data_IF_217303114122
#
_entry.id   IF_217303114122
#
_cell.length_a   1.000
_cell.length_b   1.000
_cell.length_c   1.000
_cell.angle_alpha   90.00
_cell.angle_beta   90.00
_cell.angle_gamma   90.00
#
_symmetry.space_group_name_H-M   'P 1'
#
loop_
_entity.id
_entity.type
_entity.pdbx_description
1 polymer ?
#
# COMPACT_ATOMS: atom_id res chain seq x y z
N UNK A 1 -4.98 8.78 -8.16
CA UNK A 1 -4.63 7.68 -7.48
C UNK A 1 -5.70 7.74 -6.46
N UNK A 2 -5.11 7.22 -5.95
CA UNK A 2 -6.44 6.35 -4.30
C UNK A 2 -5.46 7.66 -3.33
N UNK A 3 -6.07 8.11 -2.35
CA UNK A 3 -5.64 8.77 -1.01
C UNK A 3 -5.05 7.78 0.01
N UNK A 4 -3.48 8.84 -0.32
CA UNK A 4 -2.52 7.33 1.16
C UNK A 4 -3.83 7.07 2.29
N UNK A 5 -3.04 6.12 3.67
CA UNK A 5 -3.55 6.04 4.78
C UNK A 5 -3.10 6.55 5.45
N UNK A 6 -1.51 7.12 5.30
CA UNK A 6 -1.12 8.58 6.53
C UNK A 6 -2.08 9.06 6.74
N UNK A 7 -2.49 9.26 8.04
CA UNK A 7 -3.37 10.32 8.65
C UNK A 7 -2.40 11.79 8.68
N UNK A 8 -1.46 11.97 8.61
CA UNK A 8 -0.56 12.99 8.70
C UNK A 8 -0.70 13.86 7.67
N UNK A 9 -0.35 13.06 6.32
CA UNK A 9 -0.73 12.96 5.05
C UNK A 9 -1.98 14.04 4.99
N UNK A 10 -2.53 12.74 5.27
CA UNK A 10 -4.39 13.31 5.03
C UNK A 10 -5.10 14.63 5.85
N UNK A 11 -4.44 14.71 7.04
CA UNK A 11 -4.33 15.91 7.76
C UNK A 11 -3.48 17.73 7.18
N UNK A 12 -2.35 17.35 6.52
CA UNK A 12 -1.93 18.02 6.01
C UNK A 12 -2.55 17.82 4.14
N UNK A 13 -2.68 17.63 3.85
CA UNK A 13 -3.95 17.59 2.44
C UNK A 13 -5.52 18.30 2.81
N UNK A 14 -5.75 18.53 3.91
CA UNK A 14 -7.17 19.32 4.71
C UNK A 14 -6.63 20.59 4.59
N UNK A 15 -4.98 20.82 5.19
CA UNK A 15 -4.95 22.53 5.35
C UNK A 15 -4.62 22.80 4.21
N UNK A 16 -4.66 22.20 3.14
CA UNK A 16 -4.11 22.74 1.64
C UNK A 16 -5.08 23.79 1.24
N UNK A 17 -5.50 25.21 1.24
CA UNK A 17 -6.29 25.72 0.53
C UNK A 17 -6.52 25.60 -0.62
N UNK A 18 -6.32 24.45 -1.77
CA UNK A 18 -6.49 24.38 -2.98
C UNK A 18 -5.83 22.76 -3.08
N UNK A 19 -6.86 21.34 -3.59
CA UNK A 19 -6.80 20.65 -3.81
C UNK A 19 -7.22 20.00 -5.04
N UNK A 20 -6.47 19.60 -5.87
CA UNK A 20 -6.64 18.78 -7.34
C UNK A 20 -6.67 17.34 -6.95
N UNK A 21 -7.84 16.52 -7.83
CA UNK A 21 -7.54 15.39 -7.67
C UNK A 21 -7.63 15.09 -9.23
N UNK A 22 -6.71 14.19 -9.93
CA UNK A 22 -6.05 13.63 -11.05
C UNK A 22 -6.70 11.88 -10.85
N UNK A 23 -7.47 12.09 -11.25
CA UNK A 23 -8.32 10.28 -11.29
C UNK A 23 -9.09 9.88 -12.41
N UNK A 24 -8.52 9.22 -13.32
CA UNK A 24 -9.88 9.00 -14.76
C UNK A 24 -10.89 7.65 -14.35
N UNK A 25 -11.27 7.60 -13.19
CA UNK A 25 -12.37 6.37 -12.43
C UNK A 25 -13.57 7.62 -12.12
N UNK A 26 -14.34 7.12 -12.65
CA UNK A 26 -15.96 7.56 -12.67
C UNK A 26 -15.89 7.78 -11.15
N UNK A 27 -15.60 6.43 -10.10
CA UNK A 27 -16.05 6.95 -9.23
C UNK A 27 -15.08 7.85 -8.04
N UNK A 28 -15.95 8.86 -7.36
CA UNK A 28 -15.57 9.77 -6.66
C UNK A 28 -14.42 9.43 -5.46
N UNK A 29 -13.19 9.70 -5.44
CA UNK A 29 -12.01 9.62 -4.57
C UNK A 29 -11.99 10.57 -4.05
N UNK A 30 -12.56 11.31 -4.01
CA UNK A 30 -12.90 12.36 -2.69
C UNK A 30 -13.54 12.26 -1.72
N UNK A 31 -13.37 11.58 -1.02
CA UNK A 31 -14.05 10.86 -0.10
C UNK A 31 -14.41 12.21 0.83
N UNK A 32 -13.91 12.91 1.54
CA UNK A 32 -13.94 14.07 2.07
C UNK A 32 -14.65 15.01 1.53
N UNK A 33 -15.28 15.14 0.28
CA UNK A 33 -15.50 16.41 -0.70
C UNK A 33 -14.59 17.62 -0.33
N UNK A 34 -13.19 17.55 -0.25
CA UNK A 34 -11.94 19.00 -0.37
C UNK A 34 -11.95 19.14 -1.25
N UNK A 35 -11.70 18.42 -2.75
CA UNK A 35 -11.19 18.58 -3.97
C UNK A 35 -11.49 20.27 -4.24
N UNK A 36 -11.11 20.97 -5.14
CA UNK A 36 -11.38 22.37 -5.61
C UNK A 36 -11.85 22.15 -7.37
N UNK A 37 -11.09 20.64 -7.54
CA UNK A 37 -11.66 20.45 -8.98
C UNK A 37 -11.09 18.81 -8.94
N UNK A 38 -11.95 17.94 -10.15
CA UNK A 38 -11.27 16.58 -10.15
C UNK A 38 -11.23 16.65 -11.71
N UNK A 39 -10.09 16.27 -12.35
CA UNK A 39 -9.75 15.57 -13.19
C UNK A 39 -9.55 14.64 -13.80
N UNK A 40 -10.15 14.03 -15.11
CA UNK A 40 -10.26 12.73 -15.42
C UNK A 40 -8.87 12.55 -16.02
N UNK A 41 -8.22 13.07 -16.24
CA UNK A 41 -6.74 12.97 -16.99
C UNK A 41 -5.96 14.14 -16.77
N UNK A 42 -4.62 13.61 -16.66
CA UNK A 42 -3.47 15.24 -16.68
C UNK A 42 -4.09 16.64 -17.44
N UNK A 43 -4.15 17.23 -16.68
CA UNK A 43 -4.62 18.58 -17.37
C UNK A 43 -3.30 19.17 -18.08
N UNK A 44 -3.09 19.99 -19.13
CA UNK A 44 -2.35 20.83 -19.58
C UNK A 44 -2.32 22.00 -18.45
N UNK A 45 -0.90 21.45 -17.90
CA UNK A 45 -0.43 22.77 -17.06
C UNK A 45 0.84 23.44 -17.66
N UNK A 46 0.28 24.95 -17.15
CA UNK A 46 0.93 26.02 -17.32
C UNK A 46 2.23 26.41 -16.04
N UNK A 47 3.16 25.74 -15.78
CA UNK A 47 3.94 26.06 -15.35
C UNK A 47 4.85 27.75 -14.70
N UNK A 48 3.78 29.01 -14.34
CA UNK A 48 4.93 29.97 -14.40
C UNK A 48 6.47 30.06 -13.61
N UNK A 49 5.74 29.48 -12.13
CA UNK A 49 7.15 29.66 -11.79
C UNK A 49 7.44 28.47 -11.15
N UNK A 50 8.27 27.80 -10.84
CA UNK A 50 8.90 26.27 -9.93
C UNK A 50 10.04 27.15 -8.69
N UNK A 51 9.68 26.59 -7.39
CA UNK A 51 10.62 26.97 -6.57
C UNK A 51 11.12 25.76 -6.90
N UNK A 52 12.85 26.31 -6.94
CA UNK A 52 14.03 25.30 -7.34
C UNK A 52 13.93 24.25 -6.08
N UNK A 53 14.20 25.05 -5.06
CA UNK A 53 14.17 24.40 -4.04
C UNK A 53 13.40 23.41 -3.29
N UNK A 54 12.20 23.68 -3.45
CA UNK A 54 11.03 23.02 -2.91
C UNK A 54 10.72 21.17 -3.25
N UNK A 55 10.93 21.30 -4.81
CA UNK A 55 11.58 19.35 -4.96
C UNK A 55 12.79 18.75 -4.04
N UNK A 56 14.04 19.42 -3.73
CA UNK A 56 15.08 18.84 -3.68
C UNK A 56 15.08 18.76 -2.10
N UNK A 57 14.36 19.75 -1.46
CA UNK A 57 13.97 19.93 0.50
C UNK A 57 13.14 18.69 -0.02
N UNK A 58 11.86 18.76 -0.74
CA UNK A 58 11.24 17.36 -0.19
C UNK A 58 12.41 15.96 -0.42
N UNK A 59 13.20 15.71 -1.36
CA UNK A 59 13.90 14.52 -1.69
C UNK A 59 15.22 14.24 -0.28
N UNK A 60 15.55 15.53 0.02
CA UNK A 60 16.36 15.30 1.37
C UNK A 60 15.59 14.93 2.68
N UNK A 61 14.37 15.33 2.57
CA UNK A 61 13.49 14.91 3.53
C UNK A 61 13.07 13.41 3.49
N UNK A 62 12.62 13.18 2.69
CA UNK A 62 12.41 11.66 2.03
C UNK A 62 13.81 10.45 2.32
N UNK A 63 15.02 11.23 1.72
CA UNK A 63 16.05 10.69 2.42
C UNK A 63 16.78 10.29 3.59
N UNK A 64 16.32 11.55 4.39
CA UNK A 64 16.48 11.55 6.06
C UNK A 64 15.54 10.70 6.58
N UNK A 65 14.23 10.01 6.04
CA UNK A 65 13.10 9.57 6.20
C UNK A 65 13.43 8.23 6.14
N UNK A 66 13.54 7.66 4.84
CA UNK A 66 14.29 6.49 4.75
C UNK A 66 15.89 5.46 4.99
N UNK A 67 16.23 6.71 5.73
CA UNK A 67 17.70 6.46 6.32
C UNK A 67 17.42 5.95 7.98
N UNK A 68 16.53 6.83 8.33
CA UNK A 68 15.94 6.69 10.28
C UNK A 68 15.38 5.21 10.04
N UNK A 69 14.33 4.73 9.15
CA UNK A 69 13.51 3.48 8.59
C UNK A 69 14.49 2.56 8.60
N UNK A 70 15.50 2.92 7.49
CA UNK A 70 16.09 1.40 7.45
C UNK A 70 17.83 1.08 8.61
N UNK A 71 17.59 2.19 9.20
CA UNK A 71 19.00 1.77 10.28
C UNK A 71 17.94 1.09 11.63
N UNK A 72 16.81 1.48 11.80
CA UNK A 72 16.29 0.59 12.71
C UNK A 72 15.99 -1.03 12.51
N UNK A 73 17.16 -1.45 13.51
CA UNK A 73 17.33 -2.97 13.67
C UNK A 73 16.28 -3.68 14.74
N UNK A 74 15.73 -2.93 15.08
CA UNK A 74 15.07 -3.56 16.14
C UNK A 74 13.82 -4.35 15.95
N UNK A 75 13.79 -5.38 16.81
CA UNK A 75 12.25 -6.31 16.26
C UNK A 75 10.85 -5.62 16.53
N UNK A 76 10.39 -5.64 15.62
CA UNK A 76 9.15 -4.75 15.24
C UNK A 76 8.28 -5.57 14.10
N UNK A 77 6.77 -4.83 14.20
CA UNK A 77 6.11 -5.98 13.01
C UNK A 77 6.44 -5.09 11.94
N UNK A 78 7.37 -3.42 11.99
CA UNK A 78 7.71 -2.14 11.01
C UNK A 78 8.65 -3.53 10.13
N UNK A 79 9.40 -3.50 10.83
CA UNK A 79 11.27 -4.22 10.50
C UNK A 79 11.10 -5.81 9.80
N UNK A 80 9.98 -6.56 10.29
CA UNK A 80 9.56 -7.32 9.84
C UNK A 80 8.63 -7.34 8.34
N UNK A 81 7.67 -6.52 8.39
CA UNK A 81 6.99 -6.26 6.88
C UNK A 81 8.16 -5.54 5.93
N UNK A 82 8.66 -4.75 6.11
CA UNK A 82 9.83 -4.11 5.41
C UNK A 82 11.15 -5.38 4.35
N UNK A 83 11.65 -6.22 6.07
CA UNK A 83 12.20 -7.35 5.22
C UNK A 83 11.54 -8.45 4.39
N UNK A 84 10.38 -8.39 4.75
CA UNK A 84 9.96 -9.42 3.79
C UNK A 84 9.08 -8.57 3.02
N UNK A 85 8.87 -7.75 2.18
CA UNK A 85 8.96 -6.65 1.57
C UNK A 85 10.03 -6.76 0.65
N UNK A 86 11.24 -6.45 0.75
CA UNK A 86 12.09 -6.22 0.63
C UNK A 86 12.73 -8.18 -0.27
N UNK A 87 12.53 -8.78 0.26
CA UNK A 87 12.69 -10.12 -0.28
C UNK A 87 11.98 -11.28 -1.22
N UNK A 88 11.13 -10.18 -1.41
CA UNK A 88 9.97 -11.02 -2.83
C UNK A 88 11.15 -10.90 -3.84
N UNK A 89 11.05 -12.32 -4.06
CA UNK A 89 11.19 -12.37 -5.98
C UNK A 89 10.71 -11.48 -7.17
N UNK A 90 11.18 -10.89 -7.64
CA UNK A 90 10.55 -10.58 -9.12
C UNK A 90 9.26 -11.33 -9.74
N UNK A 91 8.39 -10.87 -10.31
CA UNK A 91 7.35 -11.45 -10.98
C UNK A 91 6.34 -12.25 -9.54
N UNK A 92 6.53 -11.39 -8.59
CA UNK A 92 5.42 -11.91 -7.59
C UNK A 92 4.16 -11.54 -7.22
N UNK A 93 3.48 -12.11 -6.83
CA UNK A 93 2.32 -11.28 -6.19
C UNK A 93 2.26 -11.28 -4.79
N UNK A 94 1.88 -10.06 -4.20
CA UNK A 94 2.22 -9.55 -2.76
C UNK A 94 0.60 -9.23 -2.20
N UNK A 95 0.00 -10.16 -1.92
CA UNK A 95 -1.30 -9.70 -1.14
C UNK A 95 -1.05 -9.03 0.04
N UNK A 96 -1.65 -7.75 0.45
CA UNK A 96 -1.28 -6.91 1.81
C UNK A 96 -2.63 -7.24 2.56
N UNK A 97 -2.80 -7.73 3.69
CA UNK A 97 -4.33 -7.73 4.16
C UNK A 97 -4.32 -5.99 5.34
N UNK A 98 -5.48 -5.44 5.19
CA UNK A 98 -5.92 -5.09 5.94
C UNK A 98 -5.65 -4.36 6.98
N UNK A 99 -6.32 -3.27 7.95
CA UNK A 99 -5.79 -3.10 9.64
C UNK A 99 -4.22 -2.31 9.34
N UNK A 100 -2.98 -3.33 10.05
CA UNK A 100 -1.76 -2.93 10.18
C UNK A 100 -1.06 -3.07 9.63
N UNK A 101 -0.90 -4.36 8.73
CA UNK A 101 -0.16 -4.61 7.83
C UNK A 101 -0.20 -3.53 6.78
N UNK A 102 -0.81 -3.36 5.68
CA UNK A 102 -1.24 -2.28 4.93
C UNK A 102 -0.69 -0.74 5.42
N UNK A 103 -1.07 -0.83 6.31
CA UNK A 103 -0.45 0.57 6.81
C UNK A 103 1.04 0.84 7.08
N UNK A 104 1.43 0.03 7.43
CA UNK A 104 3.01 -0.55 7.82
C UNK A 104 3.44 -0.57 6.14
N UNK A 105 3.53 -1.40 5.69
CA UNK A 105 3.95 -1.69 4.18
C UNK A 105 3.81 -0.27 3.52
N UNK A 106 3.15 0.45 3.31
CA UNK A 106 2.66 1.89 2.75
C UNK A 106 3.96 2.46 3.45
N UNK A 107 3.89 2.71 4.77
CA UNK A 107 5.28 3.29 5.59
C UNK A 107 6.07 3.48 5.41
N UNK A 108 6.48 1.79 6.09
CA UNK A 108 7.95 1.40 5.97
C UNK A 108 8.35 0.55 4.74
N UNK A 109 7.90 0.12 3.96
CA UNK A 109 8.38 -0.82 2.86
C UNK A 109 9.13 0.26 1.67
N UNK A 110 10.57 -0.42 0.90
CA UNK A 110 11.13 0.40 0.00
C UNK A 110 10.43 0.09 -1.63
N UNK A 111 10.41 1.18 -1.57
CA UNK A 111 9.63 0.99 -3.36
C UNK A 111 10.54 0.36 -4.10
N UNK A 112 9.53 -0.35 -4.80
CA UNK A 112 10.29 -1.06 -5.85
C UNK A 112 9.24 -1.93 -7.09
N UNK A 113 10.40 -1.98 -7.86
CA UNK A 113 9.28 -2.50 -9.12
C UNK A 113 9.17 -4.01 -9.22
N UNK A 114 8.32 -4.81 -10.28
CA UNK A 114 8.43 -5.63 -10.51
C UNK A 114 7.86 -6.90 -9.44
N UNK A 115 6.70 -6.42 -8.97
CA UNK A 115 5.93 -7.11 -7.37
C UNK A 115 4.61 -6.37 -7.92
N UNK A 116 3.83 -7.32 -7.80
CA UNK A 116 2.65 -7.10 -8.35
C UNK A 116 1.55 -7.07 -6.92
N UNK A 117 1.17 -5.92 -6.38
CA UNK A 117 0.83 -5.77 -5.34
C UNK A 117 -0.70 -6.19 -5.36
N UNK A 118 -1.83 -6.35 -4.58
CA UNK A 118 -2.79 -6.37 -4.36
C UNK A 118 -3.56 -6.66 -2.41
N UNK A 119 -4.87 -5.98 -2.64
CA UNK A 119 -5.23 -5.76 -1.59
C UNK A 119 -6.84 -5.61 -1.55
N UNK A 120 -7.85 -6.04 -0.27
CA UNK A 120 -9.23 -6.00 -0.37
C UNK A 120 -9.29 -4.34 -0.14
N UNK A 121 -9.83 -3.73 -0.72
CA UNK A 121 -9.45 -1.89 -0.26
C UNK A 121 -10.91 -1.64 -0.77
N UNK A 122 -11.66 -2.33 -1.26
CA UNK A 122 -13.25 -1.76 -1.31
C UNK A 122 -14.01 -1.81 0.07
N UNK A 123 -14.66 -2.86 0.26
CA UNK A 123 -14.93 -3.01 1.64
C UNK A 123 -13.23 -3.55 2.76
N UNK A 124 -12.85 -3.09 3.32
CA UNK A 124 -11.88 -3.45 3.90
C UNK A 124 -11.88 -4.20 4.94
N UNK A 125 -12.89 -5.42 5.26
CA UNK A 125 -12.43 -6.49 6.33
C UNK A 125 -11.82 -7.54 6.21
N UNK A 126 -11.84 -8.29 7.65
CA UNK A 126 -11.07 -9.53 7.62
C UNK A 126 -11.91 -10.80 6.60
N UNK A 127 -12.69 -10.53 6.67
CA UNK A 127 -13.33 -11.64 5.73
C UNK A 127 -12.79 -12.07 3.93
N UNK A 128 -12.66 -13.13 4.06
CA UNK A 128 -12.13 -13.83 2.77
C UNK A 128 -11.08 -13.17 1.92
N UNK A 129 -9.77 -13.22 3.42
CA UNK A 129 -8.79 -12.91 2.68
C UNK A 129 -8.15 -13.81 2.20
N UNK A 130 -7.83 -15.06 3.06
CA UNK A 130 -7.70 -16.41 2.41
C UNK A 130 -7.81 -17.02 1.21
N UNK A 131 -9.05 -16.88 1.28
CA UNK A 131 -9.69 -17.13 -0.04
C UNK A 131 -9.51 -16.11 -1.48
N UNK A 132 -9.71 -15.11 -1.27
CA UNK A 132 -8.58 -13.81 -2.43
C UNK A 132 -7.25 -14.51 -2.50
N UNK A 133 -6.60 -15.01 -1.66
CA UNK A 133 -5.16 -14.78 -1.77
C UNK A 133 -4.95 -16.53 -2.75
N UNK A 134 -6.00 -17.42 -1.92
CA UNK A 134 -5.82 -18.32 -2.98
C UNK A 134 -6.09 -18.64 -4.40
N UNK A 135 -7.15 -17.32 -4.99
CA UNK A 135 -7.14 -17.08 -5.83
C UNK A 135 -6.47 -16.74 -6.83
N UNK A 136 -5.50 -15.78 -6.06
CA UNK A 136 -4.46 -15.10 -6.43
C UNK A 136 -3.46 -16.02 -7.31
N UNK A 137 -2.94 -17.12 -6.16
CA UNK A 137 -2.23 -18.16 -6.25
C UNK A 137 -2.18 -18.52 -7.46
N UNK A 138 -3.00 -18.91 -7.98
CA UNK A 138 -3.80 -19.47 -9.35
C UNK A 138 -3.06 -18.90 -10.67
N UNK A 139 -2.71 -17.68 -10.73
CA UNK A 139 -2.35 -16.80 -11.54
C UNK A 139 -0.57 -16.22 -11.36
N UNK A 140 -0.30 -16.62 -10.63
CA UNK A 140 1.27 -16.50 -10.56
C UNK A 140 2.44 -17.91 -9.89
N UNK A 141 3.67 -17.42 -10.26
CA UNK A 141 4.63 -18.83 -9.92
C UNK A 141 4.84 -18.36 -8.82
N UNK A 142 4.77 -17.41 -8.17
CA UNK A 142 4.91 -17.31 -6.82
C UNK A 142 4.01 -16.22 -6.30
N UNK A 143 3.19 -16.51 -4.86
CA UNK A 143 2.57 -15.75 -4.41
C UNK A 143 3.10 -15.67 -2.75
N UNK A 144 3.26 -14.59 -2.22
CA UNK A 144 3.35 -14.26 -0.65
C UNK A 144 1.99 -13.41 -0.51
N UNK A 145 1.63 -13.62 1.10
CA UNK A 145 0.46 -12.74 1.52
C UNK A 145 1.09 -12.51 3.14
N UNK A 146 0.75 -10.86 3.63
CA UNK A 146 1.08 -10.87 4.97
C UNK A 146 -0.74 -10.18 5.47
N UNK A 147 -0.99 -11.34 6.58
CA UNK A 147 -2.54 -10.64 6.61
C UNK A 147 -1.91 -11.02 8.59
N UNK A 148 -2.71 -10.01 9.64
CA UNK A 148 -3.00 -10.26 11.08
C UNK A 148 -3.53 -11.60 11.44
N UNK A 149 -3.43 -12.01 12.42
CA UNK A 149 -3.92 -12.91 13.06
C UNK A 149 -5.24 -13.19 13.05
N UNK A 150 -6.11 -12.66 13.87
CA UNK A 150 -7.89 -12.11 13.51
C UNK A 150 -8.69 -12.39 11.84
N UNK A 151 -7.30 -12.07 11.22
CA UNK A 151 -7.86 -12.24 9.25
C UNK A 151 -7.68 -13.34 8.83
N UNK A 152 -6.35 -14.23 9.61
CA UNK A 152 -6.17 -15.35 9.65
C UNK A 152 -7.19 -16.70 9.93
N UNK A 153 -7.73 -16.51 11.28
CA UNK A 153 -8.53 -17.06 12.11
C UNK A 153 -9.71 -16.88 11.20
N UNK A 154 -10.39 -15.25 10.55
CA UNK A 154 -11.63 -14.95 10.35
C UNK A 154 -12.25 -15.89 8.77
N UNK A 155 -11.33 -16.45 8.36
CA UNK A 155 -11.16 -17.12 7.11
C UNK A 155 -10.80 -18.92 6.73
N UNK A 156 -10.63 -19.56 8.14
CA UNK A 156 -9.71 -20.79 8.14
C UNK A 156 -10.12 -21.71 6.85
N UNK A 157 -11.73 -21.51 7.11
CA UNK A 157 -12.56 -22.59 6.23
C UNK A 157 -12.12 -22.53 4.67
N UNK A 158 -11.00 -21.26 3.86
CA UNK A 158 -10.04 -21.52 2.95
C UNK A 158 -9.32 -22.15 3.08
N UNK A 159 -8.54 -22.58 3.77
CA UNK A 159 -7.50 -23.91 4.01
C UNK A 159 -8.22 -25.50 3.70
N UNK A 160 -9.78 -25.12 3.56
CA UNK A 160 -10.29 -26.60 3.15
C UNK A 160 -10.05 -26.48 0.86
N UNK A 161 -9.40 -25.54 0.85
CA UNK A 161 -9.01 -25.27 -0.78
C UNK A 161 -8.15 -26.66 -0.91
N UNK A 162 -8.10 -26.78 -2.20
CA UNK A 162 -6.97 -27.57 -3.34
C UNK A 162 -5.54 -27.26 -2.28
N UNK A 163 -4.84 -27.94 -2.10
CA UNK A 163 -3.06 -27.43 -1.60
C UNK A 163 -1.93 -27.34 -2.89
N UNK A 164 -1.67 -25.27 -2.73
CA UNK A 164 -1.42 -24.88 -3.29
C UNK A 164 0.43 -25.01 -2.91
N UNK A 165 0.97 -25.22 -4.29
CA UNK A 165 2.83 -25.21 -3.25
C UNK A 165 3.45 -23.81 -3.93
N UNK A 166 2.50 -22.60 -4.36
CA UNK A 166 3.34 -21.48 -4.79
C UNK A 166 2.73 -20.37 -3.76
N UNK A 167 2.33 -20.64 -2.70
CA UNK A 167 2.00 -19.72 -1.68
C UNK A 167 2.56 -19.90 -0.56
N UNK A 168 2.90 -18.66 -0.18
CA UNK A 168 3.26 -18.62 1.50
C UNK A 168 2.93 -17.35 2.04
N UNK A 169 2.16 -17.53 3.51
CA UNK A 169 1.63 -16.60 3.98
C UNK A 169 2.05 -16.02 5.06
N UNK A 170 2.47 -15.16 5.65
CA UNK A 170 3.06 -15.11 6.62
C UNK A 170 1.89 -13.71 7.69
N UNK A 171 1.45 -14.22 8.75
CA UNK A 171 0.67 -14.31 9.95
C UNK A 171 1.56 -13.27 10.81
N UNK A 172 0.37 -12.35 11.11
CA UNK A 172 1.60 -10.87 12.17
C UNK A 172 0.77 -10.99 12.90
N UNK A 173 1.07 -11.21 14.56
CA UNK A 173 0.44 -11.01 15.94
C UNK A 173 1.34 -9.60 16.04
#
# INVERSE_FOLDING_TARGET
>A
GRTTLSRSINSYLALSGKTYVIDPRISTIDTKRTASQIFFALPKLEVSTLNPTWISDWYETSKLASKVITEDQSWSEQVALQTISAGLPKGSAFFVGSSRPIRDIEAFATSRSGIEVFANRGLAGIDGNLSTIFGISNSFEHTYAVIGDLTFLHDLTALLAPTVNNLTVFIID
#
